data_IF_282608498301
#
_entry.id   IF_282608498301
#
_cell.length_a   1.000
_cell.length_b   1.000
_cell.length_c   1.000
_cell.angle_alpha   90.00
_cell.angle_beta   90.00
_cell.angle_gamma   90.00
#
_symmetry.space_group_name_H-M   'P 1'
#
loop_
_entity.id
_entity.type
_entity.pdbx_description
1 polymer ?
#
# COMPACT_ATOMS: atom_id res chain seq x y z
N UNK A 1 -11.20 5.09 -12.80
CA UNK A 1 -11.86 5.58 -11.89
C UNK A 1 -10.94 6.09 -11.28
N UNK A 2 -10.60 6.55 -10.12
CA UNK A 2 -9.85 6.88 -9.18
C UNK A 2 -10.43 5.97 -8.11
N UNK A 3 -10.07 4.43 -7.94
CA UNK A 3 -10.02 3.61 -6.82
C UNK A 3 -9.30 3.88 -5.48
N UNK A 4 -9.48 4.98 -4.81
CA UNK A 4 -8.98 5.46 -3.48
C UNK A 4 -10.05 4.84 -2.12
N UNK A 5 -9.38 4.08 -1.65
CA UNK A 5 -10.25 4.00 -0.40
C UNK A 5 -9.38 4.11 0.69
N UNK A 6 -9.93 4.72 1.90
CA UNK A 6 -9.18 5.03 3.06
C UNK A 6 -9.41 3.74 3.64
N UNK A 7 -7.88 3.65 4.32
CA UNK A 7 -7.43 2.17 5.12
C UNK A 7 -7.26 2.59 5.75
N UNK A 8 -6.75 1.90 6.72
CA UNK A 8 -5.73 1.89 8.36
C UNK A 8 -4.65 0.51 8.14
N UNK A 9 -3.54 0.48 8.24
CA UNK A 9 -2.34 -0.07 8.41
C UNK A 9 -1.90 -0.61 9.52
N UNK A 10 -2.18 -1.62 9.82
CA UNK A 10 -1.46 -2.30 10.31
C UNK A 10 -1.78 -1.73 12.27
N UNK A 11 -1.27 -0.95 13.51
CA UNK A 11 -1.67 -0.26 14.31
C UNK A 11 -2.62 0.84 14.39
N UNK A 12 -2.95 1.00 12.83
CA UNK A 12 -4.15 2.05 12.83
C UNK A 12 -3.91 3.27 11.93
N UNK A 13 -2.58 3.39 11.38
CA UNK A 13 -2.14 4.37 10.66
C UNK A 13 -2.85 5.13 9.42
N UNK A 14 -3.54 5.64 9.37
CA UNK A 14 -4.42 5.93 8.01
C UNK A 14 -3.70 6.50 6.56
N UNK A 15 -4.27 5.76 5.95
CA UNK A 15 -3.66 5.90 4.21
C UNK A 15 -4.55 5.58 3.49
N UNK A 16 -4.13 5.53 2.07
CA UNK A 16 -4.82 5.55 1.04
C UNK A 16 -4.34 4.55 0.15
N UNK A 17 -5.98 2.97 0.11
CA UNK A 17 -5.31 2.47 -0.85
C UNK A 17 -5.68 2.78 -2.38
N UNK A 18 -4.56 2.55 -2.58
CA UNK A 18 -4.83 2.95 -4.19
C UNK A 18 -4.55 1.59 -5.42
N UNK A 19 -4.81 1.46 -6.69
CA UNK A 19 -4.43 0.68 -7.76
C UNK A 19 -2.82 0.61 -8.02
N UNK A 20 -2.14 -0.14 -7.89
CA UNK A 20 -0.73 -0.22 -8.42
C UNK A 20 -0.92 0.59 -10.09
N UNK A 21 -1.97 0.10 -10.92
CA UNK A 21 -1.57 0.76 -12.34
C UNK A 21 -2.02 2.00 -12.19
N UNK A 22 -2.26 2.79 -10.74
CA UNK A 22 -2.66 4.97 -10.81
C UNK A 22 -1.13 4.86 -10.16
N UNK A 23 -0.74 3.76 -9.52
CA UNK A 23 1.22 4.40 -8.44
C UNK A 23 2.30 4.20 -9.90
N UNK A 24 1.82 3.84 -10.96
CA UNK A 24 2.78 3.81 -12.01
C UNK A 24 3.02 5.17 -12.67
N UNK A 25 1.57 6.47 -12.87
CA UNK A 25 1.52 6.99 -13.56
C UNK A 25 2.27 8.25 -12.35
N UNK A 26 2.50 7.88 -11.13
CA UNK A 26 2.63 8.81 -10.30
C UNK A 26 4.23 8.81 -10.09
N UNK A 27 5.23 9.45 -9.34
CA UNK A 27 6.53 9.58 -9.34
C UNK A 27 6.98 9.03 -7.56
N UNK A 28 6.75 7.59 -7.74
CA UNK A 28 6.46 6.54 -6.62
C UNK A 28 8.00 5.87 -6.97
N UNK A 29 8.96 6.01 -6.20
CA UNK A 29 10.41 5.18 -6.53
C UNK A 29 10.52 3.84 -5.59
N UNK A 30 10.27 2.88 -5.83
CA UNK A 30 10.22 1.36 -5.17
C UNK A 30 11.97 1.13 -4.65
N UNK A 31 12.15 1.50 -2.85
CA UNK A 31 12.84 1.57 -2.10
C UNK A 31 13.29 0.31 -1.39
N UNK A 32 12.44 -0.58 -1.10
CA UNK A 32 13.09 -2.18 -1.18
C UNK A 32 11.93 -3.20 -1.73
N UNK A 33 12.23 -4.51 -2.30
CA UNK A 33 11.22 -5.53 -3.03
C UNK A 33 10.95 -5.15 -4.51
N UNK A 34 9.50 -5.30 -4.59
CA UNK A 34 9.40 -5.61 -6.26
C UNK A 34 8.08 -4.99 -6.00
N UNK A 35 7.58 -4.75 -7.43
CA UNK A 35 5.82 -4.58 -7.66
C UNK A 35 4.73 -5.60 -6.86
N UNK A 36 3.98 -5.25 -6.56
CA UNK A 36 3.06 -6.56 -6.35
C UNK A 36 2.36 -7.19 -7.36
N UNK A 37 3.18 -9.01 -7.33
CA UNK A 37 2.38 -9.29 -8.93
C UNK A 37 1.01 -10.33 -8.62
N UNK A 38 0.35 -10.42 -7.41
CA UNK A 38 -0.49 -10.62 -7.15
C UNK A 38 -1.79 -10.05 -6.21
N UNK A 39 -3.08 -10.63 -6.25
CA UNK A 39 -4.37 -10.07 -5.03
C UNK A 39 -3.95 -10.36 -3.61
N UNK A 40 -3.10 -10.91 -3.32
CA UNK A 40 -2.64 -11.23 -1.96
C UNK A 40 -1.25 -9.95 -1.35
N UNK A 41 -0.71 -9.83 -2.67
CA UNK A 41 0.09 -8.66 -2.32
C UNK A 41 0.33 -6.98 -2.62
N UNK A 42 0.96 -6.53 -1.13
CA UNK A 42 0.87 -4.84 -1.66
C UNK A 42 2.29 -4.34 -1.68
N UNK A 43 2.07 -3.27 -1.83
CA UNK A 43 3.47 -2.70 -1.71
C UNK A 43 2.68 -1.23 -0.82
N UNK A 44 3.45 -1.37 -0.01
CA UNK A 44 3.51 0.00 1.10
C UNK A 44 4.03 1.62 0.58
N UNK A 45 3.62 2.26 1.22
CA UNK A 45 4.53 3.68 1.44
C UNK A 45 5.70 3.81 2.73
N UNK A 46 6.79 4.03 2.68
CA UNK A 46 7.38 4.11 3.84
C UNK A 46 7.31 4.52 4.95
N UNK A 47 6.78 5.83 4.75
CA UNK A 47 6.32 6.72 5.97
C UNK A 47 4.82 5.89 6.18
N UNK A 48 3.89 5.15 5.88
CA UNK A 48 2.77 4.65 5.83
C UNK A 48 2.99 3.04 6.49
N UNK A 49 4.32 2.45 6.40
CA UNK A 49 4.33 1.00 6.63
C UNK A 49 4.95 1.43 8.26
N UNK A 50 4.36 -0.31 9.17
CA UNK A 50 4.61 -0.16 10.62
C UNK A 50 6.54 -0.56 10.54
N UNK A 51 6.59 -0.05 11.53
CA UNK A 51 8.17 0.12 12.32
C UNK A 51 8.69 -1.39 11.75
N UNK A 52 10.28 -1.65 11.13
CA UNK A 52 10.19 -2.60 10.80
C UNK A 52 9.80 -3.86 9.74
N UNK A 53 8.54 -3.12 8.97
CA UNK A 53 8.16 -4.49 7.99
C UNK A 53 9.07 -4.52 6.72
N UNK A 54 8.70 -5.25 6.36
CA UNK A 54 9.90 -5.60 4.71
C UNK A 54 9.14 -6.39 4.11
N UNK A 55 9.40 -6.73 2.82
CA UNK A 55 8.83 -7.05 1.67
C UNK A 55 9.35 -9.02 2.13
N UNK A 56 8.18 -9.26 1.90
CA UNK A 56 7.88 -11.12 2.68
C UNK A 56 6.95 -10.87 3.94
N UNK A 57 6.83 -9.56 4.50
CA UNK A 57 6.06 -9.99 5.90
C UNK A 57 4.86 -9.21 5.73
N UNK A 58 4.06 -10.08 6.57
CA UNK A 58 2.43 -10.32 6.38
C UNK A 58 1.54 -8.54 6.96
N UNK A 59 0.79 -7.71 6.78
CA UNK A 59 0.40 -6.45 7.05
C UNK A 59 -1.11 -6.74 7.09
N UNK A 60 -1.67 -6.24 8.15
CA UNK A 60 -3.23 -6.04 8.22
C UNK A 60 -3.51 -5.01 7.50
N UNK A 61 -4.44 -4.60 6.47
CA UNK A 61 -5.03 -3.84 6.06
C UNK A 61 -6.73 -3.53 6.05
N UNK A 62 -6.86 -2.10 6.98
CA UNK A 62 -8.58 -2.19 7.67
C UNK A 62 -9.25 -1.30 6.75
N UNK A 63 -10.22 -2.06 5.69
CA UNK A 63 -11.04 -0.97 4.78
C UNK A 63 -12.32 -0.94 5.23
N UNK A 64 -13.12 0.00 5.28
CA UNK A 64 -14.61 -0.04 5.39
C UNK A 64 -15.06 -1.19 7.14
N UNK A 65 -14.28 -1.13 7.51
CA UNK A 65 -14.36 -2.03 8.62
C UNK A 65 -14.04 -3.92 8.28
N UNK A 66 -13.59 -3.91 7.36
CA UNK A 66 -13.22 -5.15 7.13
C UNK A 66 -11.51 -5.18 6.92
N UNK A 67 -11.33 -5.94 8.09
CA UNK A 67 -9.69 -6.47 8.45
C UNK A 67 -9.93 -7.49 7.11
N UNK A 68 -8.29 -7.52 6.43
CA UNK A 68 -7.87 -8.54 4.94
C UNK A 68 -6.01 -8.27 5.44
N UNK A 69 -5.73 -9.38 5.81
CA UNK A 69 -3.99 -9.79 5.24
C UNK A 69 -3.71 -9.71 4.01
N UNK A 70 -2.12 -9.09 3.91
CA UNK A 70 -1.66 -8.66 2.77
C UNK A 70 -0.48 -8.96 2.66
N UNK A 71 0.53 -10.02 2.03
CA UNK A 71 1.86 -9.74 2.45
C UNK A 71 2.55 -8.53 1.61
N UNK A 72 3.29 -8.17 2.16
CA UNK A 72 4.07 -6.58 1.83
C UNK A 72 5.41 -7.58 0.51
N UNK A 73 4.91 -6.93 -0.50
CA UNK A 73 5.93 -7.70 -1.65
C UNK A 73 7.25 -5.97 -1.99
N UNK A 74 6.57 -5.34 -1.78
CA UNK A 74 7.79 -4.30 -1.54
C UNK A 74 7.30 -2.46 -0.73
N UNK A 75 8.12 -1.88 -0.65
CA UNK A 75 7.99 -0.55 0.07
C UNK A 75 7.98 0.66 -0.97
N UNK A 76 7.78 1.75 -1.24
CA UNK A 76 7.41 2.77 -1.87
C UNK A 76 7.60 4.14 -1.46
N UNK A 77 8.70 4.86 -1.74
CA UNK A 77 8.61 6.22 -1.37
C UNK A 77 8.25 6.88 -2.27
N UNK A 78 6.70 8.05 -2.06
CA UNK A 78 6.89 9.40 -2.75
C UNK A 78 8.25 10.24 -2.75
N UNK A 79 8.40 10.27 -4.22
CA UNK A 79 9.47 11.58 -4.54
C UNK A 79 8.90 12.46 -4.77
N UNK A 80 7.90 13.19 -3.64
CA UNK A 80 7.47 14.79 -3.94
C UNK A 80 6.66 15.09 -2.63
N UNK A 81 6.47 16.32 -2.44
CA UNK A 81 6.17 16.71 -1.16
C UNK A 81 5.18 16.13 -0.65
N UNK A 82 5.41 15.72 0.66
CA UNK A 82 4.51 14.93 1.46
C UNK A 82 2.70 14.74 1.01
N UNK A 83 2.99 13.35 0.11
CA UNK A 83 1.77 12.72 -0.32
C UNK A 83 1.44 12.23 0.88
N UNK A 84 -0.32 12.26 0.76
CA UNK A 84 -0.62 10.99 2.29
C UNK A 84 -0.16 9.87 2.35
N UNK A 85 -0.06 9.50 3.35
CA UNK A 85 0.59 7.78 3.26
C UNK A 85 -0.73 7.31 2.37
N UNK A 86 0.24 6.39 1.39
CA UNK A 86 0.03 5.25 0.46
C UNK A 86 -0.16 3.89 0.32
N UNK A 87 -1.08 2.98 0.03
CA UNK A 87 -0.88 1.20 0.32
C UNK A 87 -1.48 0.96 -1.50
N UNK A 88 -0.51 0.93 -2.20
CA UNK A 88 -0.80 0.17 -3.07
C UNK A 88 -1.20 -1.30 -3.72
N UNK A 89 -2.25 -2.11 -4.51
CA UNK A 89 -2.72 -3.02 -4.36
C UNK A 89 -3.20 -3.59 -5.62
N UNK A 90 -2.31 -5.25 -6.12
CA UNK A 90 -3.02 -5.46 -7.34
C UNK A 90 -4.61 -5.50 -7.94
N UNK A 91 -5.22 -4.23 -8.94
CA UNK A 91 -7.01 -4.47 -9.00
C UNK A 91 -7.70 -4.24 -8.03
N UNK A 92 -7.40 -3.11 -7.71
CA UNK A 92 -8.52 -2.41 -6.76
C UNK A 92 -9.83 -2.56 -6.75
N UNK A 93 -10.72 -3.87 -6.19
CA UNK A 93 -11.56 -3.64 -5.53
C UNK A 93 -11.22 -4.20 -4.58
N UNK A 94 -11.56 -3.77 -3.37
CA UNK A 94 -12.26 -4.17 -1.92
C UNK A 94 -13.31 -4.05 -2.19
N UNK A 95 -14.32 -5.40 -2.76
CA UNK A 95 -15.72 -5.27 -2.40
C UNK A 95 -15.97 -5.82 -1.32
#
# INVERSE_FOLDING_TARGET
ADDSVPVAVGDGTAATARSWESAALTPYRLTEGRAPGGAGEVVLDADAAPAGVRPGDTVTLRADGAARSYTVSGLAEAGGEAGSPAVFLTGARLT
#
